data_IF_137817701936
#
_entry.id   IF_137817701936
#
_cell.length_a   1.000
_cell.length_b   1.000
_cell.length_c   1.000
_cell.angle_alpha   90.00
_cell.angle_beta   90.00
_cell.angle_gamma   90.00
#
_symmetry.space_group_name_H-M   'P 1'
#
loop_
_entity.id
_entity.type
_entity.pdbx_description
1 polymer ?
#
# COMPACT_ATOMS: atom_id res chain seq x y z
N UNK A 1 -47.05 -48.32 22.20
CA UNK A 1 -45.78 -47.69 22.11
C UNK A 1 -45.50 -46.39 21.44
N UNK A 2 -44.99 -45.35 22.15
CA UNK A 2 -44.82 -44.33 21.42
C UNK A 2 -43.34 -44.55 21.60
N UNK A 3 -42.80 -44.15 19.59
CA UNK A 3 -41.39 -43.78 19.80
C UNK A 3 -41.48 -42.91 19.71
N UNK A 4 -40.92 -42.05 21.34
CA UNK A 4 -40.12 -40.61 21.46
C UNK A 4 -38.67 -40.54 20.65
N UNK A 5 -38.91 -39.54 19.24
CA UNK A 5 -37.89 -38.81 18.65
C UNK A 5 -36.94 -37.68 19.76
N UNK A 6 -36.38 -38.08 20.82
CA UNK A 6 -35.97 -36.86 20.91
C UNK A 6 -34.67 -36.52 19.81
N UNK A 7 -35.18 -35.26 19.71
CA UNK A 7 -34.17 -34.37 18.85
C UNK A 7 -33.42 -33.61 20.07
N UNK A 8 -32.26 -34.41 20.74
CA UNK A 8 -31.25 -34.27 21.29
C UNK A 8 -30.19 -32.90 20.50
N UNK A 9 -30.58 -31.85 20.35
CA UNK A 9 -29.71 -30.89 19.97
C UNK A 9 -28.82 -30.76 21.11
N UNK A 10 -27.69 -30.69 20.18
CA UNK A 10 -25.84 -31.50 20.56
C UNK A 10 -26.18 -29.79 21.26
N UNK A 11 -25.71 -28.96 22.70
CA UNK A 11 -25.42 -28.06 23.32
C UNK A 11 -24.54 -27.52 22.48
N UNK A 12 -23.71 -27.95 22.50
CA UNK A 12 -21.57 -27.95 22.22
C UNK A 12 -21.90 -27.15 20.53
N UNK A 13 -23.14 -27.65 19.54
CA UNK A 13 -23.21 -27.43 18.56
C UNK A 13 -23.84 -25.78 18.18
N UNK A 14 -24.54 -25.01 19.28
CA UNK A 14 -25.04 -24.44 18.77
C UNK A 14 -24.64 -23.10 19.74
N UNK A 15 -23.85 -23.17 20.66
CA UNK A 15 -22.85 -22.83 21.29
C UNK A 15 -21.66 -22.28 20.64
N UNK A 16 -21.27 -23.17 19.82
CA UNK A 16 -20.38 -23.33 18.99
C UNK A 16 -20.59 -21.97 18.07
N UNK A 17 -21.71 -22.15 17.06
CA UNK A 17 -22.28 -22.00 16.35
C UNK A 17 -22.71 -20.45 16.28
N UNK A 18 -22.87 -19.92 17.47
CA UNK A 18 -23.30 -18.66 18.11
C UNK A 18 -21.36 -18.24 18.66
N UNK A 19 -20.81 -18.75 18.57
CA UNK A 19 -18.87 -18.14 18.71
C UNK A 19 -18.97 -17.56 17.52
N UNK A 20 -18.76 -18.29 16.58
CA UNK A 20 -18.25 -18.66 15.07
C UNK A 20 -19.28 -17.25 14.22
N UNK A 21 -20.36 -17.02 14.88
CA UNK A 21 -21.28 -16.05 14.31
C UNK A 21 -20.97 -14.59 15.14
N UNK A 22 -20.43 -14.88 16.18
CA UNK A 22 -20.24 -13.35 17.05
C UNK A 22 -18.85 -13.10 16.20
N UNK A 23 -17.57 -13.84 16.12
CA UNK A 23 -16.72 -13.82 15.59
C UNK A 23 -16.24 -12.98 14.02
N UNK A 24 -17.31 -13.45 13.14
CA UNK A 24 -17.39 -13.37 11.86
C UNK A 24 -18.11 -11.90 12.06
N UNK A 25 -19.34 -11.37 13.14
CA UNK A 25 -19.91 -10.23 13.25
C UNK A 25 -18.55 -9.49 13.57
N UNK A 26 -17.41 -9.65 14.69
CA UNK A 26 -16.08 -8.98 15.24
C UNK A 26 -15.11 -8.52 13.55
N UNK A 27 -15.09 -9.94 13.05
CA UNK A 27 -13.84 -9.27 12.03
C UNK A 27 -15.24 -8.29 10.83
N UNK A 28 -15.96 -8.34 10.43
CA UNK A 28 -16.96 -7.13 9.70
C UNK A 28 -16.94 -6.00 10.68
N UNK A 29 -17.06 -5.33 11.75
CA UNK A 29 -17.10 -4.10 12.21
C UNK A 29 -15.45 -3.83 11.85
N UNK A 30 -14.40 -5.08 12.26
CA UNK A 30 -12.90 -4.78 12.25
C UNK A 30 -12.53 -4.06 10.48
N UNK A 31 -13.61 -4.67 9.63
CA UNK A 31 -12.98 -4.22 8.42
C UNK A 31 -13.91 -2.86 7.92
N UNK A 32 -15.27 -2.52 8.47
CA UNK A 32 -15.77 -1.47 8.53
C UNK A 32 -14.75 -0.01 8.86
N UNK A 33 -13.78 -0.08 10.34
CA UNK A 33 -13.28 0.83 10.72
C UNK A 33 -12.01 0.42 9.63
N UNK A 34 -11.20 -0.53 9.73
CA UNK A 34 -10.00 -0.20 8.69
C UNK A 34 -10.64 0.39 7.21
N UNK A 35 -11.61 0.38 7.05
CA UNK A 35 -12.00 1.47 5.42
C UNK A 35 -12.03 2.88 5.43
N UNK A 36 -12.24 3.12 6.87
CA UNK A 36 -12.63 4.43 7.21
C UNK A 36 -11.15 5.13 7.18
N UNK A 37 -9.96 4.20 7.71
CA UNK A 37 -8.65 4.54 7.96
C UNK A 37 -7.96 4.84 6.53
N UNK A 38 -8.37 3.53 5.53
CA UNK A 38 -8.00 3.68 4.36
C UNK A 38 -8.33 5.11 3.52
N UNK A 39 -9.93 5.87 3.78
CA UNK A 39 -10.45 6.95 3.52
C UNK A 39 -9.63 8.11 4.13
N UNK A 40 -9.44 7.95 5.41
CA UNK A 40 -8.46 8.71 5.71
C UNK A 40 -7.29 9.28 5.69
N UNK A 41 -6.33 8.55 5.37
CA UNK A 41 -5.26 8.03 4.43
C UNK A 41 -5.33 8.52 3.35
N UNK A 42 -6.36 8.37 2.22
CA UNK A 42 -6.17 9.15 1.21
C UNK A 42 -7.21 10.07 0.79
N UNK A 43 -7.58 10.79 2.10
CA UNK A 43 -8.07 12.08 1.92
C UNK A 43 -6.66 13.13 2.30
N UNK A 44 -6.33 12.69 3.59
CA UNK A 44 -4.99 13.43 3.73
C UNK A 44 -3.90 13.37 2.87
N UNK A 45 -3.77 12.20 1.29
CA UNK A 45 -3.29 12.63 0.88
C UNK A 45 -4.01 13.66 -0.28
N UNK A 46 -5.45 13.64 -0.23
CA UNK A 46 -5.43 14.52 -1.69
C UNK A 46 -4.96 15.80 -1.15
N UNK A 47 -5.33 16.22 0.21
CA UNK A 47 -4.88 17.47 1.25
C UNK A 47 -3.72 17.96 1.15
N UNK A 48 -2.69 17.26 1.13
CA UNK A 48 -0.85 17.32 0.65
C UNK A 48 -1.00 17.77 -0.79
N UNK A 49 -1.04 16.96 -1.50
CA UNK A 49 -0.73 17.07 -3.15
C UNK A 49 -1.29 18.36 -3.60
N UNK A 50 -2.89 18.74 -2.88
CA UNK A 50 -3.29 20.35 -3.12
C UNK A 50 -2.66 21.30 -2.37
N UNK A 51 -1.46 20.75 -1.88
CA UNK A 51 -0.79 22.04 -0.36
C UNK A 51 -1.55 22.97 0.17
N UNK A 52 -2.86 22.25 0.60
CA UNK A 52 -3.84 22.43 1.63
C UNK A 52 -3.11 21.84 3.15
N UNK A 53 -2.46 20.93 3.23
CA UNK A 53 -1.54 20.08 4.43
C UNK A 53 -0.42 20.20 4.46
N UNK A 54 0.17 20.59 5.37
CA UNK A 54 1.98 20.62 5.66
C UNK A 54 2.48 19.06 5.47
N UNK A 55 3.53 19.18 5.32
CA UNK A 55 4.57 17.45 5.06
C UNK A 55 4.49 17.19 6.85
N UNK A 56 4.27 18.02 7.85
CA UNK A 56 4.17 17.27 8.99
C UNK A 56 3.03 17.01 9.47
N UNK A 57 2.04 17.80 9.13
CA UNK A 57 0.73 17.44 9.75
C UNK A 57 0.02 16.28 8.84
N UNK A 58 0.44 15.79 7.74
CA UNK A 58 0.35 14.76 6.66
C UNK A 58 1.11 13.90 7.05
N UNK A 59 2.38 13.58 7.92
CA UNK A 59 2.90 12.54 8.59
C UNK A 59 2.66 12.09 9.50
N UNK A 60 2.24 13.63 10.35
CA UNK A 60 1.61 12.55 11.61
C UNK A 60 -0.14 11.87 11.22
N UNK A 61 -0.87 12.66 10.41
CA UNK A 61 -1.47 11.57 9.75
C UNK A 61 -1.42 10.19 9.44
N UNK A 62 -0.16 10.14 8.60
CA UNK A 62 0.35 8.43 8.26
C UNK A 62 0.44 7.52 9.29
N UNK A 63 1.02 8.27 10.88
CA UNK A 63 1.98 7.55 11.89
C UNK A 63 -0.21 7.25 12.99
N UNK A 64 -0.65 8.13 12.19
CA UNK A 64 -2.38 7.57 12.99
C UNK A 64 -2.70 6.69 12.72
N UNK A 65 -2.65 6.33 11.19
CA UNK A 65 -3.92 5.37 10.15
C UNK A 65 -2.72 4.60 11.03
N UNK A 66 -1.27 4.45 10.50
CA UNK A 66 -0.76 2.93 10.30
C UNK A 66 -0.71 2.76 11.76
N UNK A 67 -0.76 3.03 13.02
CA UNK A 67 -1.42 2.49 14.31
C UNK A 67 -2.33 2.37 14.52
N UNK A 68 -3.40 2.51 13.91
CA UNK A 68 -4.68 2.00 13.69
C UNK A 68 -4.74 0.51 13.08
N UNK A 69 -4.14 0.62 11.49
CA UNK A 69 -4.07 -0.49 10.65
C UNK A 69 -3.17 -1.51 11.93
N UNK A 70 -2.51 -1.16 12.68
CA UNK A 70 -1.69 -2.18 13.36
C UNK A 70 -2.50 -3.06 14.70
N UNK A 71 -3.26 -1.71 14.97
CA UNK A 71 -4.21 -2.58 16.16
C UNK A 71 -5.46 -3.55 15.70
N UNK A 72 -5.68 -3.48 14.85
CA UNK A 72 -7.10 -3.50 14.25
C UNK A 72 -6.80 -5.24 13.44
N UNK A 73 -5.36 -4.80 12.64
CA UNK A 73 -4.67 -6.05 12.17
C UNK A 73 -4.51 -7.36 13.47
N UNK A 74 -4.43 -6.85 14.30
CA UNK A 74 -3.69 -7.31 15.89
C UNK A 74 -5.13 -8.38 16.36
N UNK A 75 -6.49 -7.38 16.16
CA UNK A 75 -7.34 -7.78 16.42
C UNK A 75 -8.39 -9.03 15.50
N UNK A 76 -8.05 -8.87 14.48
CA UNK A 76 -8.32 -9.80 12.98
C UNK A 76 -7.39 -11.23 13.04
N UNK A 77 -6.26 -10.56 13.73
CA UNK A 77 -5.64 -11.99 13.62
C UNK A 77 -6.16 -12.80 14.95
N UNK A 78 -6.45 -12.52 16.30
CA UNK A 78 -7.18 -13.10 16.68
C UNK A 78 -8.74 -13.83 16.69
N UNK A 79 -8.95 -12.91 16.33
CA UNK A 79 -10.63 -13.55 15.41
C UNK A 79 -10.30 -15.02 14.63
N UNK A 80 -9.07 -14.48 13.72
CA UNK A 80 -8.72 -15.43 12.73
C UNK A 80 -8.30 -17.07 13.87
N UNK A 81 -7.56 -16.92 14.84
CA UNK A 81 -6.92 -17.74 15.53
C UNK A 81 -7.91 -18.65 16.11
N UNK A 82 -9.08 -17.93 16.36
CA UNK A 82 -10.15 -18.04 17.82
C UNK A 82 -11.02 -19.03 16.41
N UNK A 83 -11.30 -18.66 14.95
CA UNK A 83 -12.15 -19.67 14.11
C UNK A 83 -10.90 -21.10 13.82
N UNK A 84 -10.07 -21.14 14.61
CA UNK A 84 -9.39 -22.30 14.13
C UNK A 84 -8.22 -21.99 12.84
N UNK A 85 -7.74 -20.90 13.34
CA UNK A 85 -6.49 -20.31 12.22
C UNK A 85 -5.28 -21.67 12.89
N UNK A 86 -3.84 -21.13 12.17
CA UNK A 86 -2.99 -22.37 11.69
C UNK A 86 -2.64 -23.02 12.97
N UNK A 87 -2.64 -22.62 14.48
CA UNK A 87 -2.25 -23.20 15.45
C UNK A 87 -3.69 -24.15 16.13
N UNK A 88 -4.61 -24.79 15.39
CA UNK A 88 -5.82 -25.75 15.45
C UNK A 88 -5.04 -26.64 14.61
N UNK A 89 -4.79 -26.71 13.78
CA UNK A 89 -4.15 -28.27 12.59
C UNK A 89 -3.16 -29.18 13.57
N UNK A 90 -2.86 -29.09 14.76
CA UNK A 90 -1.91 -29.94 15.32
C UNK A 90 -2.24 -30.51 16.29
N UNK A 91 -3.71 -30.80 16.56
CA UNK A 91 -4.63 -31.85 17.33
C UNK A 91 -5.32 -32.75 17.02
N UNK A 92 -5.67 -32.78 15.90
CA UNK A 92 -6.49 -33.68 15.11
C UNK A 92 -6.12 -35.18 14.85
N UNK A 93 -5.17 -35.27 14.86
CA UNK A 93 -4.08 -36.46 14.79
C UNK A 93 -3.13 -37.05 15.71
N UNK A 94 -3.26 -37.99 17.21
CA UNK A 94 -2.43 -38.51 17.97
C UNK A 94 -1.92 -39.17 16.97
N UNK A 95 -0.46 -39.42 17.51
CA UNK A 95 0.48 -40.57 17.85
C UNK A 95 1.98 -40.31 17.29
N UNK A 96 2.90 -40.72 18.80
CA UNK A 96 3.71 -40.30 19.15
C UNK A 96 4.90 -40.46 18.02
N UNK A 97 6.01 -40.52 17.31
CA UNK A 97 7.20 -41.18 17.45
C UNK A 97 8.21 -39.71 17.22
N UNK A 98 9.13 -39.63 17.67
CA UNK A 98 10.53 -38.60 18.40
C UNK A 98 11.10 -39.04 16.08
N UNK A 99 11.60 -38.04 15.62
CA UNK A 99 12.97 -38.59 15.61
C UNK A 99 13.55 -37.16 14.72
N UNK A 100 14.63 -36.46 15.40
CA UNK A 100 15.45 -35.43 15.05
C UNK A 100 16.12 -35.22 13.45
N UNK A 101 16.06 -34.15 12.46
CA UNK A 101 16.89 -33.55 12.37
C UNK A 101 16.97 -32.48 10.81
N UNK A 102 17.77 -31.49 10.89
CA UNK A 102 17.76 -30.46 10.27
C UNK A 102 17.12 -30.34 9.31
N UNK A 103 16.72 -29.39 8.07
CA UNK A 103 17.24 -28.87 6.86
C UNK A 103 16.48 -27.57 6.59
N UNK A 104 16.88 -26.56 6.19
CA UNK A 104 16.17 -25.25 5.75
C UNK A 104 15.78 -25.80 4.23
N UNK A 105 14.80 -25.76 3.64
CA UNK A 105 14.39 -24.84 2.23
C UNK A 105 13.04 -24.52 2.06
N UNK A 106 12.69 -23.15 2.03
CA UNK A 106 12.18 -22.12 1.47
C UNK A 106 10.69 -23.05 0.71
N UNK A 107 9.36 -23.05 1.18
CA UNK A 107 7.87 -23.52 0.40
C UNK A 107 7.51 -22.40 -0.78
N UNK A 108 8.54 -23.14 -1.97
CA UNK A 108 7.43 -22.41 -3.54
C UNK A 108 6.09 -22.40 -3.36
N UNK A 109 5.19 -21.45 -3.39
CA UNK A 109 3.64 -21.32 -3.42
C UNK A 109 3.43 -21.73 -4.56
N UNK A 110 3.12 -22.62 -4.99
CA UNK A 110 2.46 -22.86 -6.35
C UNK A 110 1.09 -22.26 -5.92
N UNK A 111 0.65 -21.31 -6.54
CA UNK A 111 -0.81 -20.65 -6.90
C UNK A 111 -1.54 -21.92 -8.41
N UNK A 112 -2.41 -22.75 -7.80
CA UNK A 112 -3.31 -23.31 -8.81
C UNK A 112 -4.55 -22.27 -8.71
N UNK A 113 -4.61 -21.70 -10.14
CA UNK A 113 -6.39 -21.12 -10.56
C UNK A 113 -7.12 -22.18 -10.28
N UNK A 114 -7.75 -21.95 -9.79
CA UNK A 114 -9.21 -23.31 -9.52
C UNK A 114 -10.89 -23.09 -9.65
N UNK A 115 -11.00 -22.57 -10.24
CA UNK A 115 -13.00 -22.26 -10.41
C UNK A 115 -13.95 -22.46 -9.74
N UNK A 116 -14.78 -21.90 -9.66
CA UNK A 116 -15.94 -21.44 -9.03
C UNK A 116 -16.60 -22.88 -8.02
N UNK A 117 -16.37 -23.43 -7.20
CA UNK A 117 -17.02 -24.02 -6.19
C UNK A 117 -17.40 -23.45 -4.92
N UNK A 118 -18.99 -22.64 -5.52
CA UNK A 118 -20.04 -22.41 -4.80
C UNK A 118 -20.42 -23.58 -3.38
N UNK A 119 -19.50 -24.30 -2.89
CA UNK A 119 -19.73 -25.38 -2.18
C UNK A 119 -20.09 -24.94 -0.90
N UNK A 120 -21.37 -26.03 -0.47
CA UNK A 120 -21.82 -25.84 0.78
C UNK A 120 -20.66 -25.50 1.97
N UNK A 121 -21.03 -24.54 2.14
CA UNK A 121 -19.71 -24.38 3.41
C UNK A 121 -20.14 -25.45 4.62
N UNK A 122 -19.39 -25.87 4.87
CA UNK A 122 -19.20 -26.90 6.14
C UNK A 122 -19.43 -25.98 7.63
N UNK A 123 -20.05 -26.33 8.10
CA UNK A 123 -20.06 -25.15 9.12
C UNK A 123 -19.36 -25.55 10.34
N UNK A 124 -18.78 -26.24 10.54
CA UNK A 124 -17.49 -26.95 11.52
C UNK A 124 -16.61 -26.83 10.93
N UNK A 125 -15.86 -25.98 9.64
CA UNK A 125 -14.41 -26.37 8.83
C UNK A 125 -13.66 -24.76 9.29
N UNK A 126 -12.01 -24.87 8.96
CA UNK A 126 -11.14 -24.44 9.04
C UNK A 126 -11.71 -23.06 7.48
N UNK A 127 -12.61 -23.29 7.24
CA UNK A 127 -12.89 -22.27 6.35
C UNK A 127 -13.41 -21.10 6.51
N UNK A 128 -14.12 -20.79 7.60
CA UNK A 128 -14.50 -18.92 8.06
C UNK A 128 -12.84 -18.20 8.25
N UNK A 129 -12.16 -19.26 8.58
CA UNK A 129 -10.74 -18.43 9.37
C UNK A 129 -10.19 -18.37 7.74
N UNK A 130 -9.72 -19.40 6.35
CA UNK A 130 -9.40 -18.78 6.12
C UNK A 130 -10.27 -18.12 4.80
N UNK A 131 -11.31 -17.80 5.05
CA UNK A 131 -11.93 -16.13 3.99
C UNK A 131 -11.07 -15.29 5.02
N UNK A 132 -11.36 -15.07 6.02
CA UNK A 132 -10.82 -13.95 6.84
C UNK A 132 -9.23 -13.40 6.59
N UNK A 133 -8.36 -14.64 6.34
CA UNK A 133 -7.10 -14.57 6.20
C UNK A 133 -6.80 -14.36 4.33
N UNK A 134 -7.88 -14.61 3.38
CA UNK A 134 -7.71 -14.61 2.47
C UNK A 134 -8.20 -12.68 1.91
N UNK A 135 -9.15 -12.28 2.73
CA UNK A 135 -9.18 -10.98 2.94
C UNK A 135 -8.32 -9.96 3.61
N UNK A 136 -7.44 -10.67 4.51
CA UNK A 136 -6.47 -9.96 5.05
C UNK A 136 -5.59 -9.79 4.13
N UNK A 137 -5.01 -10.76 3.33
CA UNK A 137 -4.23 -10.45 2.05
C UNK A 137 -4.58 -10.00 1.24
N UNK A 138 -5.66 -9.39 0.54
CA UNK A 138 -6.36 -8.84 -0.32
C UNK A 138 -5.64 -7.24 0.13
N UNK A 139 -6.26 -7.04 1.25
CA UNK A 139 -6.23 -6.12 1.67
C UNK A 139 -4.93 -5.55 1.78
N UNK A 140 -4.12 -6.56 2.24
CA UNK A 140 -2.41 -5.82 2.31
C UNK A 140 -1.94 -5.35 0.80
N UNK A 141 -2.89 -5.99 -0.56
CA UNK A 141 -2.03 -6.15 -1.62
C UNK A 141 -2.60 -4.27 -1.82
N UNK A 142 -4.29 -4.25 -1.51
CA UNK A 142 -5.02 -3.14 -2.09
C UNK A 142 -4.32 -1.84 -1.21
N UNK A 143 -3.33 -2.19 -0.28
CA UNK A 143 -3.11 -0.81 0.74
C UNK A 143 -1.44 -0.80 -0.35
N UNK A 144 -0.80 -1.99 -0.70
CA UNK A 144 0.45 -2.19 -1.21
C UNK A 144 0.23 -0.66 -2.53
N UNK A 145 -0.58 -1.15 -3.50
CA UNK A 145 -1.56 -0.37 -4.49
C UNK A 145 -1.34 0.52 -4.49
N UNK A 146 -1.87 0.88 -3.13
CA UNK A 146 -2.70 2.85 -3.16
C UNK A 146 -0.83 3.27 -2.60
N UNK A 147 -0.35 2.81 -1.62
CA UNK A 147 1.32 3.55 -1.61
C UNK A 147 2.15 3.75 -2.83
N UNK A 148 1.65 2.44 -3.70
CA UNK A 148 2.11 2.64 -4.56
C UNK A 148 2.10 3.88 -5.65
N UNK A 149 0.77 3.81 -6.21
CA UNK A 149 -0.10 4.94 -7.00
C UNK A 149 0.34 6.05 -5.88
N UNK A 150 0.26 6.55 -4.92
CA UNK A 150 0.39 7.77 -4.24
C UNK A 150 1.66 8.27 -4.66
N UNK A 151 2.93 7.31 -4.39
CA UNK A 151 4.31 7.51 -4.89
C UNK A 151 4.66 7.50 -6.33
N UNK A 152 3.94 7.17 -7.18
CA UNK A 152 4.29 7.43 -8.51
C UNK A 152 3.58 8.44 -8.92
N UNK A 153 2.67 9.10 -7.92
CA UNK A 153 2.40 10.67 -8.19
C UNK A 153 3.10 11.51 -7.50
N UNK A 154 3.35 11.36 -6.59
CA UNK A 154 4.70 12.49 -6.29
C UNK A 154 5.90 12.65 -6.64
N UNK A 155 6.63 11.23 -7.14
CA UNK A 155 7.61 11.35 -8.42
C UNK A 155 6.88 11.93 -9.60
N UNK A 156 6.07 11.89 -10.19
CA UNK A 156 5.65 12.27 -11.40
C UNK A 156 5.63 13.62 -10.94
N UNK A 157 4.90 14.32 -9.54
CA UNK A 157 5.81 15.79 -9.11
C UNK A 157 6.95 16.46 -9.27
N UNK A 158 7.67 15.87 -8.52
CA UNK A 158 9.02 16.04 -8.69
C UNK A 158 9.85 16.23 -9.97
N UNK A 159 9.49 15.52 -10.88
CA UNK A 159 9.69 15.33 -11.92
C UNK A 159 9.64 16.59 -12.84
N UNK A 160 8.27 16.88 -13.01
CA UNK A 160 7.33 17.85 -13.42
C UNK A 160 8.59 19.43 -12.69
N UNK A 161 8.54 19.63 -11.95
CA UNK A 161 9.33 20.48 -10.83
C UNK A 161 10.67 20.59 -11.41
N UNK A 162 10.95 19.41 -11.85
CA UNK A 162 12.72 19.59 -12.24
C UNK A 162 12.54 20.22 -13.52
N UNK A 163 11.84 19.79 -13.87
CA UNK A 163 11.83 19.75 -15.34
C UNK A 163 11.36 21.52 -15.77
N UNK A 164 10.44 22.23 -14.79
CA UNK A 164 10.57 23.66 -14.77
C UNK A 164 12.08 24.02 -14.44
N UNK A 165 12.68 24.28 -13.69
CA UNK A 165 13.55 24.54 -13.03
C UNK A 165 14.65 24.38 -14.26
N UNK A 166 14.95 23.42 -14.96
CA UNK A 166 15.63 23.36 -15.79
C UNK A 166 15.55 24.28 -17.12
N UNK A 167 13.99 24.37 -17.51
CA UNK A 167 13.37 25.19 -18.02
C UNK A 167 13.85 26.36 -17.87
N UNK A 168 13.34 27.27 -16.24
CA UNK A 168 14.13 28.49 -16.30
C UNK A 168 15.75 28.62 -16.11
N UNK A 169 16.12 27.62 -15.71
CA UNK A 169 17.83 28.04 -16.01
C UNK A 169 18.35 28.26 -17.06
N UNK A 170 17.45 27.21 -18.08
CA UNK A 170 17.76 27.69 -19.86
C UNK A 170 17.31 29.52 -20.13
N UNK A 171 16.48 29.64 -19.63
CA UNK A 171 16.10 31.30 -19.92
C UNK A 171 17.39 32.12 -19.48
N UNK A 172 17.50 31.72 -18.45
CA UNK A 172 18.13 32.49 -17.74
C UNK A 172 19.47 32.62 -18.07
N UNK A 173 20.20 31.82 -18.14
CA UNK A 173 21.77 31.57 -19.18
C UNK A 173 21.41 32.38 -20.83
N UNK A 174 20.36 31.79 -21.55
CA UNK A 174 20.13 33.05 -22.60
C UNK A 174 19.96 34.66 -22.33
N UNK A 175 19.30 34.73 -21.15
CA UNK A 175 19.50 35.87 -20.99
C UNK A 175 20.70 37.03 -20.65
N UNK A 176 21.60 35.97 -19.82
CA UNK A 176 22.81 36.95 -19.54
C UNK A 176 23.59 36.87 -20.75
N UNK A 177 23.78 36.20 -21.72
CA UNK A 177 24.43 35.91 -23.04
C UNK A 177 24.14 37.77 -23.90
N UNK A 178 22.73 37.68 -23.77
CA UNK A 178 22.28 38.74 -24.77
C UNK A 178 22.50 40.18 -24.40
N UNK A 179 22.67 40.44 -23.11
CA UNK A 179 23.45 42.04 -22.25
C UNK A 179 24.91 42.46 -22.24
N UNK A 180 25.45 41.40 -23.17
CA UNK A 180 27.01 41.96 -22.70
C UNK A 180 27.62 42.49 -23.95
N UNK A 181 26.63 43.11 -24.93
CA UNK A 181 26.82 43.72 -26.54
C UNK A 181 26.33 44.93 -26.76
N UNK A 182 26.14 45.80 -25.28
CA UNK A 182 25.36 47.00 -25.24
C UNK A 182 26.37 48.34 -24.25
N UNK A 183 27.70 48.15 -24.56
CA UNK A 183 28.35 49.11 -23.81
C UNK A 183 29.68 48.90 -24.75
N UNK A 184 29.91 49.59 -25.80
CA UNK A 184 30.76 50.11 -26.64
C UNK A 184 30.50 51.60 -27.39
N UNK A 185 31.54 52.25 -26.55
CA UNK A 185 31.44 53.64 -27.35
C UNK A 185 30.51 54.65 -26.34
N UNK A 186 31.49 55.48 -25.44
CA UNK A 186 31.47 56.78 -25.14
C UNK A 186 32.78 56.61 -24.17
N UNK A 187 33.67 57.84 -25.52
CA UNK A 187 34.26 58.26 -25.01
C UNK A 187 34.89 59.09 -24.02
N UNK A 188 36.02 58.44 -23.26
CA UNK A 188 36.69 59.74 -22.82
C UNK A 188 37.15 60.01 -21.09
N UNK A 189 38.23 59.46 -20.64
CA UNK A 189 39.36 60.52 -20.20
C UNK A 189 40.11 60.08 -19.75
N UNK A 190 41.75 60.62 -19.53
CA UNK A 190 42.88 60.08 -19.17
C UNK A 190 43.15 59.52 -17.92
N UNK A 191 44.44 59.36 -18.09
CA UNK A 191 45.79 58.88 -16.96
C UNK A 191 45.25 58.43 -15.54
N UNK A 192 45.81 57.02 -15.09
CA UNK A 192 47.08 56.60 -14.53
C UNK A 192 47.51 55.40 -14.24
N UNK A 193 48.74 54.54 -14.46
CA UNK A 193 49.26 53.65 -14.37
C UNK A 193 49.42 53.22 -13.06
N UNK A 194 48.83 51.75 -12.73
CA UNK A 194 50.05 50.84 -11.94
C UNK A 194 49.78 49.51 -12.24
N UNK A 195 51.38 49.11 -12.47
CA UNK A 195 51.56 47.57 -12.91
C UNK A 195 51.24 46.80 -11.59
N UNK A 196 50.54 46.07 -12.50
CA UNK A 196 50.37 44.76 -11.41
C UNK A 196 50.54 43.14 -11.62
N UNK A 197 51.56 42.54 -11.23
CA UNK A 197 51.81 41.55 -12.12
C UNK A 197 50.73 40.28 -11.78
N UNK A 198 50.80 39.70 -12.42
CA UNK A 198 50.27 37.95 -12.60
C UNK A 198 49.61 37.24 -11.54
N UNK A 199 48.32 36.88 -11.83
CA UNK A 199 47.80 35.77 -11.54
C UNK A 199 46.53 35.63 -12.69
N UNK A 200 46.95 34.08 -12.67
CA UNK A 200 46.58 33.40 -14.11
C UNK A 200 45.38 32.66 -13.17
N UNK A 201 43.93 33.32 -13.73
CA UNK A 201 42.36 32.43 -13.32
C UNK A 201 42.51 31.43 -14.16
N UNK A 202 42.61 30.48 -13.27
CA UNK A 202 42.22 29.22 -13.95
C UNK A 202 40.73 29.33 -14.44
N UNK A 203 40.60 29.09 -15.32
CA UNK A 203 38.74 28.88 -16.11
C UNK A 203 38.55 27.54 -15.90
N UNK A 204 38.46 27.13 -14.46
CA UNK A 204 37.53 25.85 -14.30
C UNK A 204 36.38 25.75 -14.59
N UNK A 205 36.18 25.35 -15.84
CA UNK A 205 35.15 24.59 -16.33
C UNK A 205 34.03 24.00 -15.49
N UNK A 206 33.33 25.08 -15.23
CA UNK A 206 31.97 24.33 -13.99
C UNK A 206 30.95 23.43 -14.81
N UNK A 207 32.29 22.00 -15.26
CA UNK A 207 31.08 21.42 -15.62
C UNK A 207 30.23 20.67 -14.73
N UNK A 208 28.62 21.33 -14.13
CA UNK A 208 27.73 20.97 -13.39
C UNK A 208 27.69 19.36 -13.75
N UNK A 209 28.15 19.04 -12.53
CA UNK A 209 27.94 17.53 -11.85
C UNK A 209 26.46 17.23 -11.80
N UNK A 210 25.60 17.12 -12.99
CA UNK A 210 24.52 16.46 -13.41
C UNK A 210 24.39 15.00 -13.41
N UNK A 211 25.56 14.47 -12.95
CA UNK A 211 25.18 12.81 -12.82
C UNK A 211 25.61 12.84 -11.74
N UNK A 212 24.13 11.88 -11.07
CA UNK A 212 24.16 10.20 -9.79
C UNK A 212 22.97 10.74 -9.61
N UNK A 213 21.78 10.24 -10.48
CA UNK A 213 20.80 9.11 -9.65
C UNK A 213 20.08 8.80 -11.24
N UNK A 214 20.26 7.91 -11.28
CA UNK A 214 19.51 6.82 -12.29
C UNK A 214 18.03 6.79 -12.54
N UNK A 215 17.28 7.96 -12.53
CA UNK A 215 16.04 8.29 -12.92
C UNK A 215 15.97 8.29 -14.52
N UNK A 216 15.12 7.06 -14.28
CA UNK A 216 14.44 6.77 -15.63
C UNK A 216 13.54 7.80 -15.75
N UNK A 217 13.81 9.01 -16.89
CA UNK A 217 12.57 10.08 -17.08
C UNK A 217 11.97 9.43 -17.95
N UNK A 218 10.68 9.17 -17.52
CA UNK A 218 9.46 9.05 -18.09
C UNK A 218 8.73 9.89 -18.99
N UNK A 219 8.22 9.80 -20.15
CA UNK A 219 6.71 10.98 -20.35
C UNK A 219 5.90 10.33 -20.01
N UNK A 220 4.76 11.64 -19.92
CA UNK A 220 3.99 11.63 -19.96
C UNK A 220 2.68 10.75 -19.81
N UNK A 221 3.42 10.06 -21.09
CA UNK A 221 2.31 8.94 -21.21
C UNK A 221 2.53 7.83 -20.43
N UNK A 222 3.54 7.65 -20.36
CA UNK A 222 3.97 6.77 -19.64
C UNK A 222 3.42 6.64 -18.22
N UNK A 223 4.09 7.57 -17.52
CA UNK A 223 3.16 8.08 -16.36
C UNK A 223 1.69 7.66 -16.01
N UNK A 224 0.79 7.81 -17.17
CA UNK A 224 -0.81 8.05 -17.12
C UNK A 224 -0.71 6.68 -17.64
N UNK A 225 -0.45 5.90 -17.99
CA UNK A 225 -0.37 4.14 -18.10
C UNK A 225 -0.13 3.67 -17.13
N UNK A 226 0.83 3.97 -16.30
CA UNK A 226 1.51 3.40 -15.36
C UNK A 226 0.27 3.62 -13.93
N UNK A 227 -0.11 4.67 -13.79
CA UNK A 227 -1.19 5.42 -12.65
C UNK A 227 -3.02 4.62 -12.89
N UNK A 228 -3.24 4.61 -14.22
CA UNK A 228 -3.85 3.62 -14.83
C UNK A 228 -4.33 2.24 -14.90
N UNK A 229 -3.08 1.38 -14.85
CA UNK A 229 -2.52 -0.02 -14.72
C UNK A 229 -2.72 -0.48 -13.25
N UNK A 230 -2.02 0.50 -11.69
CA UNK A 230 -2.55 1.05 -10.61
C UNK A 230 -3.88 0.48 -10.42
N UNK A 231 -4.36 2.22 -10.79
CA UNK A 231 -5.99 1.78 -10.55
C UNK A 231 -6.87 0.41 -10.67
N UNK A 232 -6.38 0.49 -11.82
CA UNK A 232 -7.30 -0.81 -12.11
C UNK A 232 -7.24 -2.31 -11.92
N UNK A 233 -5.86 -2.50 -11.17
CA UNK A 233 -4.99 -3.51 -10.19
C UNK A 233 -6.40 -3.08 -9.14
N UNK A 234 -6.10 -1.59 -8.33
CA UNK A 234 -6.59 -1.47 -7.33
C UNK A 234 -8.69 -2.00 -7.51
N UNK A 235 -8.97 -1.44 -8.55
CA UNK A 235 -10.08 -2.01 -8.80
C UNK A 235 -10.74 -3.39 -8.57
N UNK A 236 -9.80 -4.05 -9.26
CA UNK A 236 -9.54 -5.23 -9.55
C UNK A 236 -10.07 -6.09 -7.66
N UNK A 237 -8.88 -5.73 -6.75
CA UNK A 237 -8.41 -6.05 -5.66
C UNK A 237 -9.73 -6.11 -5.06
N UNK A 238 -10.07 -4.51 -5.09
CA UNK A 238 -10.99 -4.18 -4.11
C UNK A 238 -12.77 -4.93 -4.45
N UNK A 239 -12.77 -5.17 -5.83
CA UNK A 239 -13.98 -6.27 -6.06
C UNK A 239 -13.69 -7.54 -5.47
N UNK A 240 -12.51 -8.10 -5.28
CA UNK A 240 -12.55 -9.53 -4.58
C UNK A 240 -12.54 -9.55 -3.40
N UNK A 241 -12.35 -8.16 -2.64
CA UNK A 241 -12.49 -7.71 -1.44
C UNK A 241 -13.84 -7.91 -0.91
N UNK A 242 -14.85 -7.42 -1.56
CA UNK A 242 -16.51 -7.03 -1.77
C UNK A 242 -16.48 -8.60 -1.60
N UNK A 243 -16.33 -9.47 -2.80
CA UNK A 243 -16.84 -10.21 -2.75
C UNK A 243 -16.79 -11.39 -2.07
N UNK A 244 -15.46 -11.38 -1.42
CA UNK A 244 -15.43 -12.21 -0.04
C UNK A 244 -15.91 -11.65 1.00
N UNK A 245 -16.21 -10.87 1.19
CA UNK A 245 -17.19 -10.02 2.33
C UNK A 245 -18.78 -10.65 2.38
N UNK A 246 -19.15 -10.79 1.15
CA UNK A 246 -19.94 -11.17 0.52
C UNK A 246 -20.31 -12.54 1.44
N UNK A 247 -19.44 -13.35 0.80
CA UNK A 247 -19.69 -15.30 1.11
C UNK A 247 -19.43 -15.37 2.96
N UNK A 248 -18.93 -14.06 3.43
CA UNK A 248 -18.89 -13.70 5.03
C UNK A 248 -20.49 -13.64 5.51
N UNK A 249 -20.77 -12.75 5.28
CA UNK A 249 -22.53 -12.16 4.88
C UNK A 249 -23.43 -13.54 4.59
N UNK A 250 -23.28 -14.10 3.77
CA UNK A 250 -24.23 -15.34 3.37
C UNK A 250 -23.42 -16.27 4.73
N UNK A 251 -22.49 -16.66 5.04
CA UNK A 251 -22.06 -17.49 5.69
C UNK A 251 -22.81 -17.24 7.39
N UNK A 252 -22.85 -16.30 7.86
CA UNK A 252 -23.34 -15.71 8.66
C UNK A 252 -25.25 -15.81 9.14
N UNK A 253 -25.61 -15.59 7.44
CA UNK A 253 -26.59 -15.94 7.76
C UNK A 253 -27.39 -17.47 7.60
N UNK A 254 -26.70 -18.22 6.98
CA UNK A 254 -27.01 -19.71 7.53
C UNK A 254 -26.63 -19.96 8.46
N UNK A 255 -25.59 -19.11 9.05
CA UNK A 255 -25.16 -20.15 10.82
C UNK A 255 -26.58 -19.56 11.82
N UNK A 256 -27.34 -18.62 11.39
CA UNK A 256 -28.78 -17.85 11.83
C UNK A 256 -29.69 -18.58 11.62
N UNK A 257 -29.70 -19.45 10.92
CA UNK A 257 -31.44 -19.86 10.85
C UNK A 257 -31.56 -21.04 11.15
#
# INVERSE_FOLDING_TARGET
MANGTGNGIHPDEETRNQEIVASLRGFLKHQTERVSLYKEFNDAFKEYVAKRMTPEEYATICNIVTQGFVELSIEILALEAHLGGPEHSINASGTSTETSASDLTSPTSTITNGENTRGRLSLNSPEHAQLIRHVQVLEKQKLALTVQGQKLALEKEAQEAQDLKDQEAELQADRIVGATDMESDVQGNEMNGIESEGQEINAESTQAQSQLNGSVRLSEEEWQVKLYENRDRLNEVVEEINDKLADIQEAIAVLVL
#
